data_IF_872322938895
#
_entry.id   IF_872322938895
#
_cell.length_a   1.000
_cell.length_b   1.000
_cell.length_c   1.000
_cell.angle_alpha   90.00
_cell.angle_beta   90.00
_cell.angle_gamma   90.00
#
_symmetry.space_group_name_H-M   'P 1'
#
loop_
_entity.id
_entity.type
_entity.pdbx_description
1 polymer ?
#
# COMPACT_ATOMS: atom_id res chain seq x y z
N UNK A 1 16.83 0.93 -0.05
CA UNK A 1 16.78 1.90 1.19
C UNK A 1 18.26 1.57 1.50
N UNK A 2 18.44 2.28 2.71
CA UNK A 2 19.72 2.41 3.02
C UNK A 2 20.19 1.41 3.29
N UNK A 3 19.06 0.19 3.95
CA UNK A 3 19.56 -0.99 4.79
C UNK A 3 19.84 -2.16 4.19
N UNK A 4 19.79 -1.88 2.35
CA UNK A 4 20.03 -2.84 1.63
C UNK A 4 18.58 -3.88 1.48
N UNK A 5 17.45 -3.37 1.95
CA UNK A 5 15.98 -4.12 2.17
C UNK A 5 15.30 -3.99 0.56
N UNK A 6 14.52 -4.79 0.58
CA UNK A 6 13.86 -4.91 -0.58
C UNK A 6 12.43 -4.87 0.40
N UNK A 7 11.18 -3.92 -0.99
CA UNK A 7 9.94 -4.32 -0.22
C UNK A 7 9.20 -3.97 -1.16
N UNK A 8 7.83 -5.07 -1.38
CA UNK A 8 6.82 -4.76 -1.85
C UNK A 8 5.83 -4.12 -0.84
N UNK A 9 5.17 -3.66 -1.94
CA UNK A 9 3.27 -2.84 -1.76
C UNK A 9 2.46 -3.50 -2.28
N UNK A 10 2.03 -3.64 -1.66
CA UNK A 10 -0.05 -4.69 -2.29
C UNK A 10 -1.07 -3.35 -1.54
N UNK A 11 -1.61 -3.07 -2.70
CA UNK A 11 -3.15 -2.26 -2.35
C UNK A 11 -4.21 -3.03 -1.80
N UNK A 12 -4.95 -2.52 -1.19
CA UNK A 12 -5.68 -3.60 -0.59
C UNK A 12 -7.40 -2.86 -0.88
N UNK A 13 -8.22 -3.41 -1.73
CA UNK A 13 -9.86 -2.51 -1.46
C UNK A 13 -10.49 -3.22 -0.04
N UNK A 14 -11.08 -2.02 0.25
CA UNK A 14 -12.11 -2.67 1.36
C UNK A 14 -13.18 -3.24 0.97
N UNK A 15 -13.80 -3.74 1.87
CA UNK A 15 -15.58 -4.41 1.75
C UNK A 15 -16.10 -3.78 3.17
N UNK A 16 -17.49 -3.65 2.96
CA UNK A 16 -18.40 -3.11 3.69
C UNK A 16 -18.87 -3.87 4.93
N UNK A 17 -17.90 -4.63 5.61
CA UNK A 17 -18.09 -5.46 6.68
C UNK A 17 -19.48 -5.58 7.34
N UNK A 18 -19.97 -4.37 7.93
CA UNK A 18 -21.27 -4.20 8.55
C UNK A 18 -22.53 -4.18 7.40
N UNK A 19 -22.38 -4.14 6.04
CA UNK A 19 -23.63 -4.45 5.42
C UNK A 19 -23.50 -6.59 5.49
N UNK A 20 -22.71 -6.82 5.54
CA UNK A 20 -22.81 -8.52 5.48
C UNK A 20 -24.23 -9.20 6.96
N UNK A 21 -24.48 -10.14 6.11
CA UNK A 21 -25.23 -10.60 7.19
C UNK A 21 -23.58 -11.61 8.13
N UNK A 22 -24.67 -11.84 9.14
CA UNK A 22 -24.26 -12.34 10.52
C UNK A 22 -23.11 -13.84 10.31
N UNK A 23 -23.75 -14.60 9.00
CA UNK A 23 -23.33 -15.87 8.79
C UNK A 23 -22.14 -15.79 7.44
N UNK A 24 -22.20 -14.50 6.71
CA UNK A 24 -20.88 -13.74 6.17
C UNK A 24 -19.78 -13.30 6.55
N UNK A 25 -20.00 -12.89 7.73
CA UNK A 25 -19.30 -12.09 8.39
C UNK A 25 -18.68 -12.37 9.72
N UNK A 26 -19.25 -14.20 9.91
CA UNK A 26 -18.44 -15.30 10.72
C UNK A 26 -17.36 -15.79 9.33
N UNK A 27 -17.88 -16.23 8.38
CA UNK A 27 -17.32 -16.73 7.56
C UNK A 27 -16.14 -15.73 6.82
N UNK A 28 -16.01 -14.72 6.84
CA UNK A 28 -15.17 -13.46 6.66
C UNK A 28 -13.86 -13.37 7.91
N UNK A 29 -14.37 -13.83 9.25
CA UNK A 29 -13.56 -13.72 10.37
C UNK A 29 -12.69 -15.10 10.35
N UNK A 30 -13.26 -16.02 10.09
CA UNK A 30 -12.67 -17.34 10.38
C UNK A 30 -11.67 -17.72 9.12
N UNK A 31 -11.84 -16.62 8.06
CA UNK A 31 -11.03 -16.89 6.48
C UNK A 31 -10.05 -15.61 7.04
N UNK A 32 -10.00 -14.66 7.52
CA UNK A 32 -8.95 -13.54 8.36
C UNK A 32 -8.25 -14.35 9.02
N UNK A 33 -9.04 -15.06 9.88
CA UNK A 33 -8.12 -16.21 11.00
C UNK A 33 -7.13 -16.99 10.68
N UNK A 34 -7.67 -17.85 9.50
CA UNK A 34 -6.53 -18.83 8.36
C UNK A 34 -5.67 -18.18 7.89
N UNK A 35 -6.03 -17.07 6.74
CA UNK A 35 -5.06 -15.88 6.48
C UNK A 35 -3.83 -15.73 7.13
N UNK A 36 -3.93 -14.87 8.47
CA UNK A 36 -2.94 -14.73 9.28
C UNK A 36 -2.00 -16.00 9.80
N UNK A 37 -2.92 -17.39 10.16
CA UNK A 37 -1.79 -18.01 10.60
C UNK A 37 -1.19 -18.88 9.45
N UNK A 38 -1.53 -18.54 7.91
CA UNK A 38 -0.84 -19.09 7.08
C UNK A 38 0.16 -18.14 6.62
N UNK A 39 0.40 -16.73 7.30
CA UNK A 39 1.82 -15.99 7.19
C UNK A 39 2.96 -16.40 7.81
N UNK A 40 4.14 -16.58 7.42
CA UNK A 40 4.92 -17.10 8.33
C UNK A 40 6.20 -16.01 8.18
N UNK A 41 5.82 -15.03 7.75
CA UNK A 41 7.01 -14.04 7.80
C UNK A 41 6.48 -12.38 8.14
N UNK A 42 7.07 -11.32 8.35
CA UNK A 42 6.36 -9.90 8.74
C UNK A 42 5.73 -9.63 7.92
N UNK A 43 4.67 -9.01 8.10
CA UNK A 43 3.90 -7.35 7.20
C UNK A 43 3.56 -6.66 7.95
N UNK A 44 3.34 -5.52 7.59
CA UNK A 44 3.15 -4.50 7.62
C UNK A 44 1.81 -3.79 7.23
N UNK A 45 0.42 -3.31 7.99
CA UNK A 45 -1.01 -2.70 7.71
C UNK A 45 -1.09 -2.02 7.60
N UNK A 46 -1.27 -1.25 6.70
CA UNK A 46 -0.85 0.41 6.70
C UNK A 46 -2.45 0.47 6.34
N UNK A 47 -2.92 1.68 7.28
CA UNK A 47 -3.89 2.63 6.88
C UNK A 47 -4.05 3.98 6.48
N UNK A 48 -4.17 4.55 5.35
CA UNK A 48 -4.18 5.64 5.23
C UNK A 48 -5.36 6.50 5.24
N UNK A 49 -5.71 7.44 6.18
CA UNK A 49 -7.11 8.14 5.87
C UNK A 49 -6.85 9.50 5.68
N UNK A 50 -7.10 10.13 4.35
CA UNK A 50 -7.34 11.47 3.97
C UNK A 50 -8.64 12.06 3.64
N UNK A 51 -8.97 13.49 3.55
CA UNK A 51 -10.11 14.33 3.05
C UNK A 51 -9.98 14.20 1.97
N UNK A 52 -11.55 13.17 1.52
CA UNK A 52 -11.76 13.41 -0.11
C UNK A 52 -11.62 14.40 -0.49
N UNK A 53 -10.75 14.28 -2.05
CA UNK A 53 -10.69 15.63 -2.60
C UNK A 53 -11.90 15.65 -4.06
N UNK A 54 -12.54 16.29 -3.26
CA UNK A 54 -14.03 16.60 -4.89
C UNK A 54 -13.62 17.34 -5.63
N UNK A 55 -12.38 18.52 -6.01
CA UNK A 55 -12.09 19.24 -6.76
C UNK A 55 -11.77 18.91 -8.03
N UNK A 56 -11.55 17.98 -8.42
CA UNK A 56 -11.66 16.90 -10.04
C UNK A 56 -12.78 16.36 -10.48
N UNK A 57 -13.86 16.12 -9.21
CA UNK A 57 -15.38 16.23 -9.37
C UNK A 57 -16.44 17.69 -9.79
N UNK A 58 -15.89 18.28 -9.08
CA UNK A 58 -16.53 19.96 -9.57
C UNK A 58 -15.52 20.37 -11.08
N UNK A 59 -14.06 20.29 -10.95
CA UNK A 59 -14.34 20.52 -12.27
C UNK A 59 -14.54 20.12 -13.57
N UNK A 60 -14.72 18.45 -13.48
CA UNK A 60 -15.44 18.24 -14.75
C UNK A 60 -17.21 18.84 -14.32
N UNK A 61 -17.49 18.66 -13.47
CA UNK A 61 -19.34 19.04 -13.54
C UNK A 61 -19.38 20.29 -14.20
N UNK A 62 -18.12 21.71 -13.40
CA UNK A 62 -17.98 23.06 -14.10
C UNK A 62 -17.84 22.49 -15.81
N UNK A 63 -17.16 21.83 -16.45
CA UNK A 63 -16.74 21.71 -18.02
C UNK A 63 -17.94 21.56 -18.78
N UNK A 64 -19.07 20.31 -18.07
CA UNK A 64 -19.36 19.86 -18.61
C UNK A 64 -20.91 21.06 -18.66
N UNK A 65 -20.93 21.61 -17.37
CA UNK A 65 -22.17 22.91 -17.46
C UNK A 65 -21.93 23.90 -18.66
N UNK A 66 -20.79 23.92 -18.43
CA UNK A 66 -20.10 25.22 -19.86
C UNK A 66 -20.51 24.85 -21.32
N UNK A 67 -20.56 23.61 -21.37
CA UNK A 67 -21.10 23.22 -22.95
C UNK A 67 -22.78 23.43 -22.93
N UNK A 68 -23.37 23.55 -21.73
CA UNK A 68 -24.99 23.76 -21.98
C UNK A 68 -25.06 24.76 -22.86
N UNK A 69 -26.34 24.44 -23.26
CA UNK A 69 -27.11 25.64 -23.95
C UNK A 69 -28.23 26.36 -23.16
N UNK A 70 -28.92 25.43 -22.10
CA UNK A 70 -29.87 26.08 -21.37
C UNK A 70 -29.66 26.70 -19.74
N UNK A 71 -29.92 28.00 -20.00
CA UNK A 71 -29.76 28.59 -19.12
C UNK A 71 -30.26 28.26 -17.56
N UNK A 72 -31.08 27.72 -17.86
CA UNK A 72 -31.82 26.93 -16.22
C UNK A 72 -31.18 25.94 -15.66
N UNK A 73 -31.10 25.27 -16.80
CA UNK A 73 -29.87 23.83 -16.17
C UNK A 73 -28.42 24.73 -15.88
N UNK A 74 -27.94 25.49 -16.30
CA UNK A 74 -26.52 26.08 -15.88
C UNK A 74 -26.92 26.76 -14.91
N UNK A 75 -27.98 27.60 -13.76
CA UNK A 75 -28.17 27.54 -12.56
C UNK A 75 -28.63 26.28 -11.82
N UNK A 76 -29.13 25.57 -12.30
CA UNK A 76 -29.49 24.40 -11.70
C UNK A 76 -27.74 23.41 -11.08
N UNK A 77 -26.87 23.22 -12.24
CA UNK A 77 -25.70 23.17 -12.11
C UNK A 77 -25.09 23.64 -11.26
N UNK A 78 -25.21 25.08 -11.21
CA UNK A 78 -24.38 25.95 -10.11
C UNK A 78 -24.55 25.78 -8.90
N UNK A 79 -26.46 25.87 -8.43
CA UNK A 79 -26.83 25.09 -7.08
C UNK A 79 -26.34 23.35 -6.46
N UNK A 80 -26.28 22.79 -7.47
CA UNK A 80 -25.69 21.90 -7.21
C UNK A 80 -24.17 21.32 -7.22
N UNK A 81 -23.08 22.15 -7.43
CA UNK A 81 -21.66 22.21 -7.64
C UNK A 81 -21.72 22.75 -5.89
N UNK A 82 -22.37 23.77 -5.59
CA UNK A 82 -22.69 24.69 -4.16
C UNK A 82 -22.93 23.94 -3.04
N UNK A 83 -24.05 23.13 -2.88
CA UNK A 83 -24.60 21.66 -2.54
C UNK A 83 -23.66 21.08 -2.11
N UNK A 84 -22.81 20.03 -3.53
CA UNK A 84 -22.11 19.57 -3.15
C UNK A 84 -20.53 19.64 -2.46
N UNK A 85 -20.53 20.37 -2.50
CA UNK A 85 -19.04 21.29 -2.14
C UNK A 85 -19.52 21.75 -0.44
N UNK A 86 -20.54 21.87 -0.12
CA UNK A 86 -20.90 22.09 1.33
C UNK A 86 -21.32 21.07 1.60
N UNK A 87 -22.06 20.31 1.43
CA UNK A 87 -21.97 18.15 1.87
C UNK A 87 -20.85 17.71 2.11
N UNK A 88 -19.66 18.06 1.58
CA UNK A 88 -18.58 17.32 1.68
C UNK A 88 -17.87 18.18 2.67
N UNK A 89 -17.91 19.40 2.92
CA UNK A 89 -17.11 20.05 3.90
C UNK A 89 -17.83 19.75 5.74
N UNK A 90 -19.09 19.56 5.55
CA UNK A 90 -20.03 19.30 6.14
C UNK A 90 -19.79 17.83 7.46
N UNK A 91 -19.48 16.91 5.97
CA UNK A 91 -19.78 16.07 6.38
C UNK A 91 -18.28 14.72 6.40
N UNK A 92 -17.29 15.65 6.29
CA UNK A 92 -15.74 15.46 6.53
C UNK A 92 -15.19 14.11 6.33
N UNK A 93 -15.90 13.87 4.91
CA UNK A 93 -15.69 12.55 4.30
C UNK A 93 -13.80 12.46 4.33
N UNK A 94 -13.77 11.22 4.41
CA UNK A 94 -12.84 10.68 4.94
C UNK A 94 -12.46 9.31 3.69
N UNK A 95 -11.18 9.82 2.73
CA UNK A 95 -10.85 8.20 1.50
C UNK A 95 -10.24 7.43 2.61
N UNK A 96 -10.10 6.57 2.96
CA UNK A 96 -9.56 5.38 3.27
C UNK A 96 -8.32 3.91 2.56
N UNK A 97 -7.16 4.55 2.15
CA UNK A 97 -6.33 3.77 1.37
C UNK A 97 -5.68 2.81 2.81
N UNK A 98 -5.63 0.95 2.18
CA UNK A 98 -5.46 -0.04 2.70
C UNK A 98 -3.82 -0.47 1.97
N UNK A 99 -2.83 -0.69 3.00
CA UNK A 99 -1.60 -1.39 2.45
C UNK A 99 -1.14 -2.37 3.14
N UNK A 100 -0.75 -3.44 2.35
CA UNK A 100 0.36 -4.08 3.33
C UNK A 100 1.50 -4.37 2.46
N UNK A 101 2.42 -3.90 3.46
CA UNK A 101 3.75 -3.72 3.29
C UNK A 101 4.27 -4.91 3.82
N UNK A 102 5.00 -5.61 2.88
CA UNK A 102 6.42 -7.12 2.58
C UNK A 102 7.21 -6.57 2.70
N UNK A 103 8.27 -6.76 4.09
CA UNK A 103 9.44 -5.99 3.66
C UNK A 103 10.15 -7.51 3.53
N UNK A 104 11.35 -7.50 2.48
CA UNK A 104 12.80 -8.50 2.38
C UNK A 104 13.81 -8.35 3.29
N UNK A 105 14.18 -8.75 4.11
CA UNK A 105 15.58 -7.69 4.56
C UNK A 105 17.01 -9.57 3.79
N UNK A 106 17.76 -8.81 3.51
CA UNK A 106 19.25 -9.56 3.11
C UNK A 106 19.51 -10.76 3.89
N UNK A 107 19.55 -10.36 5.08
CA UNK A 107 19.81 -10.62 6.39
C UNK A 107 19.14 -11.92 6.85
N UNK A 108 18.14 -12.35 5.91
CA UNK A 108 17.22 -12.88 6.68
C UNK A 108 17.02 -14.29 5.90
N UNK A 109 18.05 -14.41 4.93
CA UNK A 109 18.49 -15.67 3.60
C UNK A 109 19.80 -16.34 4.17
N UNK A 110 20.50 -15.27 4.86
CA UNK A 110 22.06 -15.76 5.35
C UNK A 110 21.92 -16.70 5.98
N UNK A 111 20.88 -17.25 6.64
CA UNK A 111 20.58 -18.32 7.95
C UNK A 111 19.70 -19.73 7.50
N UNK A 112 19.93 -19.99 6.27
CA UNK A 112 18.91 -20.90 5.38
C UNK A 112 20.22 -21.77 4.49
N UNK A 113 21.01 -21.18 4.25
CA UNK A 113 22.00 -21.83 3.47
C UNK A 113 23.61 -22.07 3.94
N UNK A 114 23.97 -21.37 4.72
CA UNK A 114 25.34 -21.58 5.11
C UNK A 114 25.21 -22.55 6.00
N UNK A 115 26.59 -23.77 6.13
CA UNK A 115 26.84 -25.04 6.77
C UNK A 115 27.33 -24.19 7.93
N UNK A 116 26.30 -24.13 8.95
CA UNK A 116 27.59 -23.61 10.18
C UNK A 116 29.31 -24.29 10.24
N UNK A 117 29.77 -23.51 9.87
CA UNK A 117 31.33 -23.68 10.55
C UNK A 117 31.53 -23.90 11.47
N UNK A 118 32.11 -24.75 11.88
CA UNK A 118 31.79 -25.40 13.13
C UNK A 118 32.75 -24.57 14.01
N UNK A 119 32.46 -24.25 15.52
CA UNK A 119 32.74 -23.58 16.23
C UNK A 119 34.58 -23.50 16.80
N UNK A 120 35.31 -24.70 16.14
CA UNK A 120 36.90 -24.88 15.57
C UNK A 120 37.28 -24.04 15.06
N UNK A 121 36.97 -23.48 14.33
CA UNK A 121 37.73 -22.25 13.17
C UNK A 121 38.15 -21.15 13.61
N UNK A 122 38.20 -20.89 14.73
CA UNK A 122 38.46 -19.78 15.85
C UNK A 122 40.07 -20.13 16.37
N UNK A 123 40.30 -20.89 16.32
CA UNK A 123 42.25 -21.03 16.83
C UNK A 123 42.94 -21.13 16.25
N UNK A 124 42.93 -21.53 15.22
CA UNK A 124 44.28 -21.48 13.86
C UNK A 124 43.83 -20.66 12.73
N UNK A 125 44.65 -19.64 13.30
CA UNK A 125 45.00 -18.25 11.64
C UNK A 125 44.68 -17.44 11.25
N UNK A 126 45.50 -16.38 12.22
CA UNK A 126 46.07 -15.10 11.00
C UNK A 126 45.23 -14.11 10.30
N UNK A 127 45.38 -12.74 10.93
CA UNK A 127 45.32 -11.47 10.27
C UNK A 127 44.83 -11.82 8.89
N UNK A 128 44.03 -11.09 8.28
CA UNK A 128 43.62 -9.74 7.39
C UNK A 128 42.01 -9.22 8.07
N UNK A 129 42.65 -8.16 8.57
CA UNK A 129 41.90 -7.23 8.53
C UNK A 129 41.70 -6.40 7.42
N UNK A 130 40.41 -5.69 7.08
CA UNK A 130 40.31 -4.70 6.25
C UNK A 130 39.69 -5.18 4.28
N UNK A 131 38.56 -5.59 4.79
CA UNK A 131 37.94 -5.07 3.81
C UNK A 131 36.31 -5.48 3.69
N UNK A 132 35.65 -4.32 4.32
CA UNK A 132 34.22 -4.38 4.57
C UNK A 132 33.85 -3.70 2.95
N UNK A 133 33.90 -5.06 2.47
CA UNK A 133 33.47 -4.59 0.54
C UNK A 133 32.42 -4.36 1.03
N UNK A 134 31.75 -3.27 0.46
CA UNK A 134 30.17 -2.86 -0.09
C UNK A 134 30.15 -4.11 -1.63
N UNK A 135 29.74 -5.28 -1.16
CA UNK A 135 29.65 -6.16 -2.32
C UNK A 135 28.12 -5.59 -2.86
N UNK A 136 28.02 -4.99 -3.39
CA UNK A 136 26.68 -4.63 -4.56
C UNK A 136 25.90 -5.87 -4.70
N UNK A 137 24.58 -6.12 -4.72
CA UNK A 137 24.06 -7.12 -4.38
C UNK A 137 24.43 -7.62 -6.01
N UNK A 138 24.80 -8.94 -6.33
CA UNK A 138 24.67 -9.43 -7.42
C UNK A 138 23.38 -9.59 -7.87
N UNK A 139 23.27 -9.07 -9.55
CA UNK A 139 22.01 -8.77 -10.09
C UNK A 139 20.75 -10.30 -10.01
N UNK A 140 21.19 -11.34 -10.18
CA UNK A 140 21.43 -12.59 -9.96
C UNK A 140 20.27 -12.74 -8.10
N UNK A 141 21.50 -12.62 -7.31
CA UNK A 141 20.96 -12.41 -5.68
C UNK A 141 19.63 -11.55 -6.04
N UNK A 142 19.91 -10.11 -6.43
CA UNK A 142 18.23 -9.72 -6.18
C UNK A 142 17.37 -10.02 -7.50
N UNK A 143 17.70 -11.04 -8.90
CA UNK A 143 16.38 -11.55 -9.34
C UNK A 143 15.90 -12.29 -8.51
N UNK A 144 16.59 -13.25 -7.15
CA UNK A 144 15.87 -13.99 -6.40
C UNK A 144 15.49 -13.72 -5.14
N UNK A 145 15.76 -12.28 -4.95
CA UNK A 145 14.90 -11.95 -3.73
C UNK A 145 13.26 -11.42 -4.78
N UNK A 146 13.50 -10.63 -5.83
CA UNK A 146 12.43 -10.48 -6.39
C UNK A 146 11.01 -11.02 -6.60
N UNK A 147 11.68 -12.41 -6.99
CA UNK A 147 10.89 -13.85 -7.06
C UNK A 147 10.77 -14.08 -5.60
N UNK A 148 10.64 -14.36 -4.61
CA UNK A 148 10.00 -14.71 -3.44
C UNK A 148 9.58 -13.56 -2.70
N UNK A 149 9.91 -12.48 -3.17
CA UNK A 149 8.54 -11.44 -2.69
C UNK A 149 7.50 -11.27 -3.21
N UNK A 150 7.66 -11.81 -5.03
CA UNK A 150 6.73 -11.90 -5.70
C UNK A 150 5.50 -12.94 -5.38
N UNK A 151 6.32 -13.87 -4.98
CA UNK A 151 5.62 -15.30 -4.17
C UNK A 151 4.73 -14.65 -2.77
N UNK A 152 5.57 -14.09 -2.10
CA UNK A 152 4.95 -13.59 -0.90
C UNK A 152 3.80 -12.40 -0.87
N UNK A 153 3.89 -11.40 -2.01
CA UNK A 153 2.85 -10.46 -2.44
C UNK A 153 2.11 -12.02 -2.76
N UNK A 154 1.73 -12.61 -3.55
CA UNK A 154 0.80 -13.50 -4.33
C UNK A 154 0.27 -14.34 -3.19
N UNK A 155 1.19 -15.00 -2.68
CA UNK A 155 0.62 -15.25 -0.93
C UNK A 155 -0.66 -14.27 -0.65
N UNK A 156 -0.44 -13.41 -0.15
CA UNK A 156 -1.16 -12.10 0.87
C UNK A 156 -2.28 -11.95 -0.14
N UNK A 157 -2.32 -11.86 -1.83
CA UNK A 157 -3.17 -11.56 -2.40
C UNK A 157 -4.46 -12.03 -2.69
N UNK A 158 -3.53 -13.94 -2.50
CA UNK A 158 -4.67 -14.65 -2.60
C UNK A 158 -5.57 -15.20 -1.46
N UNK A 159 -4.66 -15.28 -0.23
CA UNK A 159 -5.46 -14.64 1.10
C UNK A 159 -6.92 -13.79 1.23
N UNK A 160 -6.42 -12.75 1.01
CA UNK A 160 -7.00 -11.83 1.23
C UNK A 160 -8.41 -11.80 -0.12
N UNK A 161 -7.90 -12.30 -1.36
CA UNK A 161 -9.07 -12.85 -2.76
C UNK A 161 -10.27 -13.63 -1.90
N UNK A 162 -9.80 -14.74 -1.30
CA UNK A 162 -10.68 -15.93 0.03
C UNK A 162 -11.63 -14.95 0.51
N UNK A 163 -11.74 -13.49 1.20
CA UNK A 163 -12.04 -13.05 1.82
C UNK A 163 -13.13 -11.56 1.16
N UNK A 164 -12.76 -11.95 -0.35
CA UNK A 164 -13.20 -10.76 -1.36
C UNK A 164 -13.20 -9.97 -1.20
N UNK A 165 -11.94 -9.79 -1.12
CA UNK A 165 -10.83 -8.58 -1.10
C UNK A 165 -9.67 -8.04 -1.89
N UNK A 166 -10.10 -7.54 -2.62
CA UNK A 166 -8.67 -7.13 -3.90
C UNK A 166 -7.40 -6.28 -3.62
N UNK A 167 -6.52 -7.55 -4.20
CA UNK A 167 -5.04 -7.31 -4.16
C UNK A 167 -4.37 -7.05 -4.91
N UNK A 168 -3.21 -5.37 -5.02
CA UNK A 168 -3.01 -5.27 -6.10
C UNK A 168 -1.12 -5.10 -5.97
N UNK A 169 -0.26 -5.24 -6.42
CA UNK A 169 1.07 -5.06 -6.12
C UNK A 169 1.56 -4.06 -7.27
N UNK A 170 1.54 -3.16 -5.92
CA UNK A 170 1.85 -1.69 -6.90
C UNK A 170 3.27 -2.22 -7.80
N UNK A 171 3.33 -1.18 -8.43
CA UNK A 171 4.58 -0.68 -9.37
C UNK A 171 5.58 -0.05 -8.21
N UNK A 172 6.83 0.02 -9.34
CA UNK A 172 7.75 0.89 -8.75
C UNK A 172 7.32 2.49 -9.08
N UNK A 173 6.46 2.95 -10.11
CA UNK A 173 5.88 3.91 -10.75
C UNK A 173 4.52 4.98 -9.82
N UNK A 174 3.69 3.33 -9.38
CA UNK A 174 2.65 3.66 -8.27
C UNK A 174 3.27 4.20 -6.40
N UNK A 175 4.01 3.30 -6.46
CA UNK A 175 4.92 3.62 -5.07
C UNK A 175 5.48 4.89 -5.30
N UNK A 176 6.34 5.34 -6.17
CA UNK A 176 7.05 6.90 -6.44
C UNK A 176 5.63 7.54 -5.98
N UNK A 177 4.40 7.60 -6.66
CA UNK A 177 3.17 8.60 -7.31
C UNK A 177 2.62 8.35 -5.51
N UNK A 178 2.57 7.21 -4.82
CA UNK A 178 1.87 7.44 -2.97
C UNK A 178 2.58 8.09 -2.21
N UNK A 179 4.57 7.63 -2.36
CA UNK A 179 5.35 8.76 -1.57
C UNK A 179 4.81 10.39 -2.24
N UNK A 180 4.85 10.65 -3.41
CA UNK A 180 4.77 12.16 -3.47
C UNK A 180 3.48 12.66 -2.63
N UNK A 181 2.33 11.73 -2.88
CA UNK A 181 1.21 12.20 -2.23
C UNK A 181 1.29 12.51 -0.93
N UNK A 182 2.30 11.36 -0.35
CA UNK A 182 2.18 11.21 1.45
C UNK A 182 2.99 12.19 1.67
N UNK A 183 3.86 12.54 1.44
CA UNK A 183 4.79 13.68 1.43
C UNK A 183 4.55 15.60 1.16
N UNK A 184 3.27 15.43 0.23
CA UNK A 184 2.75 16.24 -0.24
C UNK A 184 1.42 16.64 -0.15
N UNK A 185 1.35 16.89 0.94
CA UNK A 185 -0.19 16.83 1.19
C UNK A 185 -0.69 17.98 0.35
N UNK A 186 -1.69 17.73 -0.42
CA UNK A 186 -2.29 19.17 -0.87
C UNK A 186 -3.55 19.54 0.47
N UNK A 187 -2.58 20.62 0.98
CA UNK A 187 -3.33 21.62 1.90
C UNK A 187 -3.95 22.64 1.23
N UNK A 188 -5.56 22.11 1.69
CA UNK A 188 -6.80 22.87 1.20
C UNK A 188 -5.97 24.52 1.63
N UNK A 189 -6.46 25.41 0.39
CA UNK A 189 -6.12 26.96 0.71
C UNK A 189 -7.02 27.27 1.90
N UNK A 190 -6.27 27.41 2.87
CA UNK A 190 -6.52 28.01 4.11
C UNK A 190 -7.56 29.77 3.70
N UNK A 191 -8.86 29.02 3.88
CA UNK A 191 -9.64 30.38 3.72
C UNK A 191 -9.10 31.14 4.53
N UNK A 192 -9.06 32.47 4.31
CA UNK A 192 -8.89 34.20 4.59
C UNK A 192 -9.47 33.92 6.22
N UNK A 193 -8.88 34.68 7.18
CA UNK A 193 -10.24 34.41 8.19
C UNK A 193 -11.01 36.56 8.14
#
# INVERSE_FOLDING_TARGET
>A
MKDDSLRALVQVSAINFELRSSDEQAAILQQFSAFLNAIDFPVQMVVHSRRFDISTYIAGVQEATAQLSNELLKIQAGEYIKFVTELAELANIMAKNFYVAIPMSLASIAVEGEPKKGFFAGIFGSKKAGATAQQGISPERLAAYKSQLQQRADLIIGGLSGMGLKGHMMSQEEVSALFLELYNPIVPASQPK
#
